data_IF_472606070034
#
_entry.id   IF_472606070034
#
_cell.length_a   1.000
_cell.length_b   1.000
_cell.length_c   1.000
_cell.angle_alpha   90.00
_cell.angle_beta   90.00
_cell.angle_gamma   90.00
#
_symmetry.space_group_name_H-M   'P 1'
#
loop_
_entity.id
_entity.type
_entity.pdbx_description
1 polymer ?
#
# COMPACT_ATOMS: atom_id res chain seq x y z
N UNK A 1 4.62 -17.21 18.06
CA UNK A 1 3.01 -16.94 18.35
C UNK A 1 3.46 -15.55 17.72
N UNK A 2 2.71 -15.31 16.42
CA UNK A 2 2.50 -14.22 15.37
C UNK A 2 1.50 -13.53 17.20
N UNK A 3 1.45 -12.04 16.73
CA UNK A 3 0.61 -11.45 18.20
C UNK A 3 -0.41 -10.98 16.83
N UNK A 4 -1.56 -11.26 17.21
CA UNK A 4 -3.46 -11.48 16.27
C UNK A 4 -3.05 -9.86 15.83
N UNK A 5 -2.51 -9.34 16.19
CA UNK A 5 -2.44 -7.76 15.58
C UNK A 5 -1.15 -7.59 14.06
N UNK A 6 -0.34 -8.39 14.46
CA UNK A 6 0.36 -8.83 13.16
C UNK A 6 -0.07 -9.58 12.19
N UNK A 7 -0.49 -10.83 12.23
CA UNK A 7 -2.07 -11.94 11.66
C UNK A 7 -2.59 -10.47 10.60
N UNK A 8 -3.28 -9.55 11.32
CA UNK A 8 -4.29 -8.76 10.96
C UNK A 8 -3.67 -7.52 9.78
N UNK A 9 -2.54 -7.25 10.31
CA UNK A 9 -1.56 -5.88 9.35
C UNK A 9 -1.21 -6.83 8.02
N UNK A 10 -0.50 -8.41 8.07
CA UNK A 10 -0.53 -8.75 7.39
C UNK A 10 -1.44 -9.21 6.40
N UNK A 11 -2.71 -9.43 6.47
CA UNK A 11 -3.60 -9.24 5.37
C UNK A 11 -4.43 -8.51 4.92
N UNK A 12 -4.02 -6.97 5.86
CA UNK A 12 -4.57 -5.96 5.38
C UNK A 12 -3.60 -5.28 4.21
N UNK A 13 -2.28 -5.63 4.04
CA UNK A 13 -0.84 -4.74 3.33
C UNK A 13 -1.76 -6.27 2.04
N UNK A 14 -2.09 -7.25 2.04
CA UNK A 14 -1.93 -8.15 1.21
C UNK A 14 -3.87 -7.78 0.98
N UNK A 15 -4.25 -6.90 0.88
CA UNK A 15 -5.65 -6.93 0.50
C UNK A 15 -5.33 -6.55 -0.89
N UNK A 16 -6.25 -7.49 -2.03
CA UNK A 16 -6.45 -6.85 -3.19
C UNK A 16 -8.15 -6.59 -3.58
N UNK A 17 -8.63 -6.62 -2.35
CA UNK A 17 -10.39 -7.00 -2.61
C UNK A 17 -10.98 -5.32 -3.52
N UNK A 18 -10.11 -4.31 -3.97
CA UNK A 18 -10.85 -3.11 -4.22
C UNK A 18 -10.00 -2.64 -5.59
N UNK A 19 -10.39 -2.79 -7.46
CA UNK A 19 -9.68 -3.10 -8.18
C UNK A 19 -9.15 -1.41 -8.54
N UNK A 20 -10.25 -0.53 -8.41
CA UNK A 20 -9.91 0.87 -8.45
C UNK A 20 -8.99 1.41 -7.61
N UNK A 21 -8.66 1.00 -6.31
CA UNK A 21 -8.29 1.37 -5.49
C UNK A 21 -6.53 0.98 -5.25
N UNK A 22 -6.66 -0.52 -5.98
CA UNK A 22 -5.06 -0.72 -6.29
C UNK A 22 -4.73 -0.41 -7.10
N UNK A 23 -5.08 0.25 -8.18
CA UNK A 23 -4.74 0.56 -9.90
C UNK A 23 -4.06 1.89 -9.17
N UNK A 24 -4.92 2.55 -8.63
CA UNK A 24 -4.81 4.12 -8.28
C UNK A 24 -3.35 3.88 -6.93
N UNK A 25 -3.21 3.33 -5.84
CA UNK A 25 -2.26 3.19 -5.63
C UNK A 25 -0.56 2.75 -5.99
N UNK A 26 -1.01 1.72 -6.96
CA UNK A 26 0.33 1.27 -7.89
C UNK A 26 0.78 2.11 -8.74
N UNK A 27 0.18 2.95 -9.41
CA UNK A 27 0.04 4.13 -10.58
C UNK A 27 0.46 5.44 -9.30
N UNK A 28 0.38 5.41 -7.70
CA UNK A 28 0.90 6.79 -7.37
C UNK A 28 2.35 6.72 -7.15
N UNK A 29 2.68 5.22 -6.81
CA UNK A 29 4.05 4.36 -6.45
C UNK A 29 4.73 4.54 -7.68
N UNK A 30 4.37 4.21 -9.03
CA UNK A 30 5.31 4.22 -10.35
C UNK A 30 5.29 6.01 -10.48
N UNK A 31 4.23 6.53 -10.71
CA UNK A 31 4.17 7.75 -11.02
C UNK A 31 3.65 8.97 -10.14
N UNK A 32 5.23 9.34 -9.67
CA UNK A 32 5.46 10.36 -8.36
C UNK A 32 4.86 11.86 -8.70
N UNK A 33 4.77 12.71 -8.23
CA UNK A 33 4.15 13.94 -8.55
C UNK A 33 5.62 14.77 -8.15
N UNK A 34 5.53 15.84 -9.15
CA UNK A 34 7.54 16.49 -9.04
C UNK A 34 7.23 16.73 -7.64
N UNK A 35 6.91 17.12 -6.62
CA UNK A 35 6.92 17.58 -5.19
C UNK A 35 7.80 16.36 -4.28
N UNK A 36 7.14 15.03 -4.75
CA UNK A 36 7.90 13.49 -3.78
C UNK A 36 8.44 12.97 -4.90
N UNK A 37 9.23 13.41 -5.82
CA UNK A 37 9.97 12.93 -6.87
C UNK A 37 11.19 11.73 -5.83
N UNK A 38 11.67 11.90 -5.03
CA UNK A 38 12.59 11.91 -4.21
C UNK A 38 12.50 11.27 -3.07
N UNK A 39 10.99 11.00 -3.03
CA UNK A 39 10.39 10.26 -1.37
C UNK A 39 10.14 8.49 -2.28
N UNK A 40 10.20 8.36 -1.18
CA UNK A 40 9.84 6.55 -1.41
C UNK A 40 8.32 6.35 -0.51
N UNK A 41 8.09 5.54 -1.89
CA UNK A 41 6.19 5.84 -1.75
C UNK A 41 5.43 4.25 -1.36
N UNK A 42 4.87 4.07 -0.46
CA UNK A 42 4.33 2.63 -0.04
C UNK A 42 3.44 2.19 -0.60
N UNK A 43 3.09 2.55 -2.16
CA UNK A 43 1.46 2.28 -2.52
C UNK A 43 1.27 0.91 -2.19
N UNK A 44 0.73 0.70 -0.93
CA UNK A 44 0.02 -0.73 -0.45
C UNK A 44 -0.76 -0.43 0.69
N UNK A 45 -1.74 -0.89 1.18
CA UNK A 45 -2.50 -0.80 2.07
C UNK A 45 -2.04 0.10 3.50
N UNK A 46 -2.52 0.50 4.16
CA UNK A 46 -1.87 1.30 5.44
C UNK A 46 -2.11 0.51 6.97
N UNK A 47 -1.07 -0.58 7.35
CA UNK A 47 -1.43 -1.26 8.82
C UNK A 47 -2.06 -0.67 9.51
#
# INVERSE_FOLDING_TARGET
MPDAMEELMQRLVACRACPRLVEHREHSGEVKVKRYLNWDYWAKPVP
#
